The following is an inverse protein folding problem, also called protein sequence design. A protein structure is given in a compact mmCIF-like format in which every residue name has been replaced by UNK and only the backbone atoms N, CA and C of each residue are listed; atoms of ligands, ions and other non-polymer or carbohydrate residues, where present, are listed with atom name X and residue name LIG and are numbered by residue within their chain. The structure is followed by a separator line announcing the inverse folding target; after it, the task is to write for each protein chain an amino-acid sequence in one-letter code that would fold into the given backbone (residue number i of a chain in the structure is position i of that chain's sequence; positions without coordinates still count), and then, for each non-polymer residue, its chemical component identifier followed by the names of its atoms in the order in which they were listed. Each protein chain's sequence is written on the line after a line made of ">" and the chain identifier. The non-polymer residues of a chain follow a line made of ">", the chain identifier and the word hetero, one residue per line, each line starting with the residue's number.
data_IF_082373050027
#
_entry.id   IF_082373050027
#
_cell.length_a   1.000
_cell.length_b   1.000
_cell.length_c   1.000
_cell.angle_alpha   90.00
_cell.angle_beta   90.00
_cell.angle_gamma   90.00
#
_symmetry.space_group_name_H-M   'P 1'
#
loop_
_entity.id
_entity.type
_entity.pdbx_description
1 polymer ?
#
# COMPACT_ATOMS: atom_id res chain seq x y z
N UNK A 1 12.36 7.85 -11.25
CA UNK A 1 12.06 7.60 -9.72
C UNK A 1 13.55 7.77 -8.73
N UNK A 2 14.67 7.41 -9.48
CA UNK A 2 15.56 7.72 -8.38
C UNK A 2 15.96 8.98 -7.42
N UNK A 3 16.06 10.50 -8.08
CA UNK A 3 16.01 11.59 -7.80
C UNK A 3 14.98 11.91 -6.69
N UNK A 4 14.24 11.36 -6.59
CA UNK A 4 13.24 11.55 -6.04
C UNK A 4 13.23 11.06 -4.93
N UNK A 5 13.60 9.48 -4.77
CA UNK A 5 14.45 9.29 -3.44
C UNK A 5 15.25 9.72 -2.86
N UNK A 6 16.33 10.69 -3.43
CA UNK A 6 17.28 11.56 -2.47
C UNK A 6 16.53 12.54 -2.58
N UNK A 7 15.68 13.85 -2.73
CA UNK A 7 14.95 14.31 -2.62
C UNK A 7 14.12 13.95 -1.24
N UNK A 8 13.19 13.06 -1.32
CA UNK A 8 12.74 12.27 0.04
C UNK A 8 13.54 12.46 1.22
N UNK A 9 15.16 11.90 0.85
CA UNK A 9 16.45 11.48 1.67
C UNK A 9 16.84 12.95 2.46
N UNK A 10 16.74 14.10 2.05
CA UNK A 10 17.60 15.27 2.42
C UNK A 10 15.90 15.70 2.95
N UNK A 11 14.60 15.46 2.73
CA UNK A 11 13.41 15.80 3.38
C UNK A 11 13.54 14.50 5.03
N UNK A 12 13.97 13.95 5.28
CA UNK A 12 14.40 12.89 6.05
C UNK A 12 13.22 12.15 6.41
N UNK A 13 12.87 11.58 5.02
CA UNK A 13 12.10 10.54 4.77
C UNK A 13 12.35 9.39 5.81
N UNK A 14 10.98 8.15 6.63
CA UNK A 14 11.35 7.32 7.53
C UNK A 14 11.13 6.31 6.50
N UNK A 15 10.35 6.15 5.77
CA UNK A 15 9.90 4.74 5.21
C UNK A 15 9.96 5.20 3.28
N UNK A 16 9.77 4.15 2.96
CA UNK A 16 9.52 4.04 1.54
C UNK A 16 8.79 3.08 1.23
N UNK A 17 7.21 3.44 0.52
CA UNK A 17 6.45 2.79 0.19
C UNK A 17 6.20 2.46 -1.09
N UNK A 18 6.10 1.10 -1.85
CA UNK A 18 6.16 1.03 -3.72
C UNK A 18 4.78 0.20 -3.20
N UNK A 19 3.68 0.57 -4.34
CA UNK A 19 2.44 0.59 -4.34
C UNK A 19 2.22 0.49 -6.42
N UNK A 20 1.00 0.58 -6.80
CA UNK A 20 0.20 0.89 -8.10
C UNK A 20 -0.34 -0.61 -8.53
N UNK A 21 -1.05 -0.59 -9.82
CA UNK A 21 -1.25 -1.98 -9.66
C UNK A 21 -0.77 -3.39 -9.87
N UNK A 22 0.53 -2.75 -10.09
CA UNK A 22 1.47 -4.07 -9.70
C UNK A 22 3.38 -3.59 -9.64
N UNK A 23 3.92 -3.70 -8.72
CA UNK A 23 5.24 -2.37 -8.84
C UNK A 23 6.16 -3.63 -9.97
N UNK A 24 5.99 -4.97 -9.81
CA UNK A 24 6.85 -5.47 -10.55
C UNK A 24 6.69 -6.08 -12.26
N UNK A 25 5.60 -4.75 -12.34
CA UNK A 25 5.45 -5.15 -13.97
C UNK A 25 6.92 -3.83 -14.79
N UNK A 26 7.14 -3.02 -13.35
CA UNK A 26 8.08 -1.96 -13.87
C UNK A 26 9.68 -2.64 -14.18
N UNK A 27 9.89 -2.33 -15.47
CA UNK A 27 11.31 -3.43 -15.91
C UNK A 27 12.63 -2.64 -14.77
N UNK A 28 12.57 -1.85 -14.37
CA UNK A 28 13.97 -1.32 -13.03
C UNK A 28 13.15 -1.26 -11.75
N UNK A 29 12.07 -1.68 -11.45
CA UNK A 29 11.55 -1.74 -10.11
C UNK A 29 12.67 -2.10 -8.90
N UNK A 30 13.25 -3.66 -9.39
CA UNK A 30 14.39 -4.20 -8.72
C UNK A 30 15.47 -3.38 -7.91
N UNK A 31 16.37 -2.54 -9.10
CA UNK A 31 16.79 -1.56 -8.88
C UNK A 31 16.72 -0.06 -8.34
N UNK A 32 15.53 0.23 -8.26
CA UNK A 32 14.75 1.01 -7.36
C UNK A 32 14.67 0.68 -6.20
N UNK A 33 14.24 -0.57 -5.59
CA UNK A 33 13.93 -1.12 -4.65
C UNK A 33 15.16 -1.13 -3.41
N UNK A 34 16.03 -2.01 -5.20
CA UNK A 34 17.81 -1.78 -3.55
C UNK A 34 18.26 -0.55 -3.79
N UNK A 35 18.18 0.17 -4.40
CA UNK A 35 18.23 1.53 -4.00
C UNK A 35 17.75 1.98 -2.88
N UNK A 36 16.79 2.27 -2.68
CA UNK A 36 15.54 2.56 -1.63
C UNK A 36 16.29 2.17 -0.38
N UNK A 37 16.02 0.44 -0.10
CA UNK A 37 16.28 -0.15 0.90
C UNK A 37 17.70 -0.79 1.29
N UNK A 38 18.60 0.38 0.55
CA UNK A 38 20.11 0.92 1.04
C UNK A 38 20.33 1.90 1.96
N UNK A 39 19.18 2.42 1.70
CA UNK A 39 19.36 3.78 2.52
C UNK A 39 17.84 3.68 3.55
N UNK A 40 16.94 3.36 3.38
CA UNK A 40 15.85 2.98 4.13
C UNK A 40 14.88 2.08 4.17
N UNK A 41 14.16 1.57 5.36
CA UNK A 41 12.96 0.68 5.42
C UNK A 41 12.07 0.73 4.14
N UNK A 42 12.07 -0.42 3.57
CA UNK A 42 10.89 -0.25 2.35
C UNK A 42 9.56 -0.95 2.56
N UNK A 43 8.43 -0.88 2.02
CA UNK A 43 7.18 -1.65 2.22
C UNK A 43 6.98 -1.95 0.59
N UNK A 44 6.40 -2.90 0.55
CA UNK A 44 5.84 -3.60 -1.23
C UNK A 44 4.76 -3.73 -1.22
N UNK A 45 3.75 -3.40 -1.55
CA UNK A 45 2.41 -3.61 -1.81
C UNK A 45 2.65 -4.20 -3.19
N UNK A 46 1.87 -6.14 -2.94
CA UNK A 46 1.97 -6.47 -4.10
C UNK A 46 0.34 -7.24 -4.33
N UNK A 47 0.47 -7.57 -5.80
CA UNK A 47 -0.92 -8.63 -5.87
C UNK A 47 0.07 -10.24 -5.93
N UNK A 48 1.00 -10.30 -5.81
CA UNK A 48 1.64 -11.98 -5.41
C UNK A 48 1.56 -12.59 -6.72
N UNK A 49 1.52 -11.88 -7.74
CA UNK A 49 1.02 -12.50 -9.41
C UNK A 49 2.33 -12.82 -9.96
N UNK A 50 2.48 -13.36 -11.08
CA UNK A 50 3.68 -14.31 -12.09
C UNK A 50 4.84 -12.62 -12.12
N UNK A 51 3.65 -11.78 -12.29
CA UNK A 51 5.26 -10.66 -12.14
C UNK A 51 6.33 -10.57 -11.05
N UNK A 52 5.99 -10.72 -10.02
CA UNK A 52 6.30 -11.06 -9.15
C UNK A 52 7.23 -12.55 -8.66
N UNK A 53 6.73 -13.74 -9.07
CA UNK A 53 6.86 -14.71 -9.05
C UNK A 53 8.28 -14.83 -10.23
N UNK A 54 8.27 -14.44 -11.34
CA UNK A 54 8.81 -14.47 -12.10
C UNK A 54 10.15 -13.63 -11.52
N UNK A 55 10.29 -12.81 -11.04
CA UNK A 55 11.20 -12.08 -10.20
C UNK A 55 12.24 -12.22 -8.65
N UNK A 56 11.72 -13.40 -8.21
CA UNK A 56 11.90 -14.05 -6.81
C UNK A 56 13.15 -14.26 -7.02
N UNK A 57 14.14 -14.54 -7.67
CA UNK A 57 15.71 -14.83 -7.67
C UNK A 57 16.03 -13.44 -7.76
N UNK A 58 16.17 -12.72 -8.58
CA UNK A 58 16.82 -11.32 -8.91
C UNK A 58 16.59 -10.08 -7.44
N UNK A 59 15.18 -10.79 -6.84
CA UNK A 59 14.53 -10.39 -5.79
C UNK A 59 15.45 -10.78 -4.36
N UNK A 60 15.84 -12.12 -4.31
CA UNK A 60 16.38 -12.79 -3.50
C UNK A 60 17.71 -12.30 -2.71
N UNK A 61 18.61 -11.87 -3.30
CA UNK A 61 19.56 -11.59 -2.96
C UNK A 61 19.30 -9.37 -1.63
N UNK A 62 18.43 -9.19 -2.11
CA UNK A 62 17.81 -8.14 -1.39
C UNK A 62 17.26 -7.93 0.13
N UNK A 63 17.10 -9.09 0.90
CA UNK A 63 17.07 -9.55 1.98
C UNK A 63 18.56 -9.13 2.79
N UNK A 64 19.28 -9.43 2.50
CA UNK A 64 20.61 -8.68 3.36
C UNK A 64 21.33 -7.36 3.01
N UNK A 65 19.83 -6.12 2.29
CA UNK A 65 20.42 -4.79 2.54
C UNK A 65 19.85 -4.56 3.66
N UNK A 66 20.53 -3.77 3.95
CA UNK A 66 21.06 -2.66 5.53
C UNK A 66 19.25 -2.38 6.31
N UNK A 67 18.39 -1.82 5.28
CA UNK A 67 17.11 -2.00 5.77
C UNK A 67 16.25 -3.22 5.26
N UNK A 68 15.50 -3.17 5.92
CA UNK A 68 14.17 -4.00 6.09
C UNK A 68 13.22 -3.69 4.62
N UNK A 69 13.09 -4.89 4.08
CA UNK A 69 11.71 -5.22 2.82
C UNK A 69 11.06 -5.82 3.66
N UNK A 70 9.90 -5.15 3.82
CA UNK A 70 8.60 -5.79 4.09
C UNK A 70 7.26 -5.64 2.80
N UNK A 71 6.81 -7.04 2.83
CA UNK A 71 6.08 -7.37 0.90
C UNK A 71 4.80 -7.64 2.00
N UNK A 72 3.55 -6.52 1.50
CA UNK A 72 2.48 -6.83 2.17
C UNK A 72 1.60 -7.55 0.29
N UNK A 73 1.37 -8.57 0.87
CA UNK A 73 0.63 -9.10 -0.77
C UNK A 73 -0.80 -9.43 0.00
N UNK A 74 -2.00 -8.66 -1.54
CA UNK A 74 -3.09 -9.05 -1.28
C UNK A 74 -3.81 -9.84 -1.37
N UNK A 75 -4.68 -10.56 -0.63
CA UNK A 75 -5.05 -11.79 -0.31
C UNK A 75 -6.26 -11.04 -0.16
N UNK A 76 -7.99 -10.62 -0.42
CA UNK A 76 -8.63 -10.14 -0.46
C UNK A 76 -9.95 -10.99 0.33
N UNK A 77 -9.77 -12.13 0.28
CA UNK A 77 -10.61 -13.01 0.99
C UNK A 77 -9.46 -14.38 0.87
N UNK A 78 -9.92 -14.67 2.03
CA UNK A 78 -10.11 -16.43 2.48
C UNK A 78 -10.71 -17.71 1.80
N UNK A 79 -11.50 -17.09 0.98
CA UNK A 79 -12.20 -18.09 -0.23
C UNK A 79 -11.62 -18.02 -1.32
N UNK A 80 -11.01 -18.92 -2.40
CA UNK A 80 -10.48 -18.86 -3.62
C UNK A 80 -11.19 -17.90 -4.22
N UNK A 81 -12.44 -18.57 -4.29
CA UNK A 81 -13.48 -18.05 -5.74
C UNK A 81 -13.71 -16.61 -5.14
N UNK A 82 -14.17 -16.41 -3.95
CA UNK A 82 -14.45 -14.76 -3.62
C UNK A 82 -13.28 -13.70 -3.91
N UNK A 83 -12.19 -14.59 -3.75
CA UNK A 83 -10.38 -13.60 -3.96
C UNK A 83 -10.56 -13.37 -5.64
N UNK A 84 -10.89 -14.45 -6.48
CA UNK A 84 -10.42 -14.52 -7.70
C UNK A 84 -11.54 -13.83 -8.47
N UNK A 85 -12.75 -13.55 -7.70
CA UNK A 85 -14.25 -12.58 -8.47
C UNK A 85 -13.71 -10.98 -8.73
N UNK A 86 -12.33 -10.80 -7.40
CA UNK A 86 -12.15 -9.70 -8.11
C UNK A 86 -10.75 -9.20 -8.66
N UNK A 87 -10.30 -10.23 -8.26
CA UNK A 87 -8.59 -10.34 -8.59
C UNK A 87 -8.09 -11.68 -9.53
N UNK A 88 -9.24 -11.58 -10.40
CA UNK A 88 -8.93 -12.94 -11.71
C UNK A 88 -8.95 -13.98 -11.37
N UNK A 89 -8.93 -15.25 -12.02
CA UNK A 89 -9.24 -16.14 -12.14
C UNK A 89 -7.87 -17.18 -11.44
N UNK A 90 -7.06 -17.94 -10.63
CA UNK A 90 -6.15 -18.84 -10.04
C UNK A 90 -5.62 -17.93 -9.42
N UNK A 91 -5.42 -16.61 -9.39
CA UNK A 91 -4.65 -15.59 -8.25
C UNK A 91 -4.52 -15.85 -7.18
N UNK A 92 -5.32 -16.41 -6.49
CA UNK A 92 -5.91 -16.45 -5.15
C UNK A 92 -4.32 -17.24 -4.61
N UNK A 93 -4.34 -18.38 -5.97
CA UNK A 93 -3.06 -19.59 -5.47
C UNK A 93 -1.79 -19.01 -5.39
N UNK A 94 -1.58 -18.46 -6.81
CA UNK A 94 -0.96 -17.47 -6.79
C UNK A 94 -0.03 -16.49 -6.08
N UNK A 95 -0.90 -15.48 -5.16
CA UNK A 95 -0.29 -14.73 -3.94
C UNK A 95 0.00 -15.71 -2.71
N UNK A 96 -0.76 -16.96 -2.71
CA UNK A 96 -0.54 -17.82 -1.53
C UNK A 96 1.10 -18.14 -1.65
N UNK A 97 1.06 -18.93 -3.03
CA UNK A 97 2.57 -19.10 -3.92
C UNK A 97 3.78 -18.08 -3.53
N UNK A 98 3.44 -17.13 -3.98
CA UNK A 98 4.52 -15.98 -3.95
C UNK A 98 4.79 -15.07 -2.34
N UNK A 99 3.57 -15.44 -1.82
CA UNK A 99 4.20 -15.40 -0.35
C UNK A 99 5.00 -16.17 0.41
N UNK A 100 4.65 -17.04 0.26
CA UNK A 100 5.91 -18.71 0.69
C UNK A 100 7.20 -18.44 0.07
N UNK A 101 7.04 -17.97 -1.47
CA UNK A 101 8.86 -17.89 -1.93
C UNK A 101 9.68 -16.63 -1.40
N UNK A 102 8.83 -15.57 -0.79
CA UNK A 102 9.21 -14.60 0.06
C UNK A 102 9.73 -14.78 1.42
N UNK A 103 8.70 -15.74 2.33
CA UNK A 103 8.99 -16.21 3.56
C UNK A 103 10.03 -16.93 3.60
N UNK A 104 10.35 -17.60 2.66
CA UNK A 104 11.00 -19.13 2.80
C UNK A 104 12.89 -18.73 2.19
N UNK A 105 12.58 -16.87 1.31
CA UNK A 105 13.97 -16.15 1.01
C UNK A 105 14.40 -15.31 2.18
N UNK A 106 13.76 -15.28 3.77
CA UNK A 106 13.43 -14.46 4.64
C UNK A 106 13.07 -12.76 4.54
N UNK A 107 11.99 -12.52 3.78
CA UNK A 107 11.53 -10.99 3.61
C UNK A 107 10.60 -11.35 4.69
N UNK A 108 10.00 -10.29 5.37
CA UNK A 108 9.11 -9.72 6.28
C UNK A 108 7.69 -9.94 5.71
N UNK A 109 6.69 -10.21 6.29
CA UNK A 109 5.40 -10.49 5.25
C UNK A 109 4.27 -10.09 6.20
N UNK A 110 3.04 -9.53 5.39
CA UNK A 110 1.89 -9.28 5.60
C UNK A 110 0.87 -9.60 4.72
N UNK A 111 -0.12 -9.63 5.33
CA UNK A 111 -1.58 -9.57 4.47
C UNK A 111 -2.42 -8.69 4.33
N UNK A 112 -2.80 -8.04 2.83
CA UNK A 112 -4.00 -7.15 2.84
C UNK A 112 -5.13 -7.81 2.46
N UNK A 113 -6.10 -7.63 3.11
CA UNK A 113 -7.45 -7.86 3.23
C UNK A 113 -8.71 -7.12 3.14
N UNK A 114 -9.57 -7.65 2.45
CA UNK A 114 -10.95 -6.75 2.71
C UNK A 114 -11.85 -6.69 3.66
N UNK A 115 -12.19 -5.70 4.28
CA UNK A 115 -12.79 -6.07 5.59
C UNK A 115 -14.51 -5.87 4.72
N UNK A 116 -15.26 -6.72 4.79
CA UNK A 116 -17.05 -6.09 4.88
C UNK A 116 -17.57 -5.76 6.08
N UNK A 117 -18.81 -5.36 5.48
CA UNK A 117 -19.32 -4.17 6.73
C UNK A 117 -19.42 -4.81 8.04
N UNK A 118 -19.82 -6.12 7.74
CA UNK A 118 -20.83 -6.90 9.13
C UNK A 118 -19.78 -8.14 9.20
N UNK A 119 -18.80 -8.49 8.70
CA UNK A 119 -18.31 -9.49 9.02
C UNK A 119 -17.67 -10.04 10.37
N UNK A 120 -17.83 -11.07 10.70
CA UNK A 120 -17.43 -11.86 11.76
C UNK A 120 -15.66 -12.22 12.09
N UNK A 121 -15.12 -11.07 12.90
CA UNK A 121 -13.57 -11.11 12.57
C UNK A 121 -12.89 -12.01 13.26
N UNK A 122 -13.62 -12.88 14.05
CA UNK A 122 -12.61 -13.53 14.67
C UNK A 122 -12.58 -14.54 13.85
N UNK A 123 -14.28 -14.88 13.38
CA UNK A 123 -14.33 -16.34 12.55
C UNK A 123 -13.19 -15.81 11.00
N UNK A 124 -13.28 -14.67 10.04
CA UNK A 124 -11.85 -14.41 9.21
C UNK A 124 -10.82 -14.39 10.16
N UNK A 125 -10.00 -13.94 10.51
CA UNK A 125 -8.77 -14.09 11.59
C UNK A 125 -8.22 -15.79 11.25
N UNK A 126 -9.50 -16.29 11.61
CA UNK A 126 -9.38 -18.13 11.90
C UNK A 126 -8.94 -18.75 10.51
N UNK A 127 -9.79 -18.52 9.58
CA UNK A 127 -9.82 -18.86 8.02
C UNK A 127 -8.68 -18.58 7.81
N UNK A 128 -7.81 -17.21 7.68
CA UNK A 128 -6.50 -16.80 7.20
C UNK A 128 -5.57 -17.98 8.02
N UNK A 129 -5.29 -17.62 9.00
CA UNK A 129 -4.89 -18.50 9.66
C UNK A 129 -4.66 -20.32 9.61
N UNK A 130 -5.67 -20.78 9.29
CA UNK A 130 -5.72 -21.86 8.99
C UNK A 130 -5.00 -21.99 7.45
N UNK A 131 -5.35 -20.71 6.43
CA UNK A 131 -4.66 -21.37 5.11
C UNK A 131 -3.72 -21.22 4.89
N UNK A 132 -2.73 -19.53 5.82
CA UNK A 132 -1.56 -19.74 6.40
C UNK A 132 -0.73 -20.90 6.75
N UNK A 133 -1.24 -21.72 7.63
CA UNK A 133 -0.33 -22.80 8.07
C UNK A 133 -0.56 -23.99 7.21
N UNK A 134 -1.62 -23.86 6.51
CA UNK A 134 -1.59 -25.24 5.02
C UNK A 134 -1.14 -24.87 4.51
N UNK A 135 -0.54 -23.42 4.10
CA UNK A 135 0.28 -23.39 2.89
C UNK A 135 2.26 -23.12 3.35
N UNK A 136 2.43 -23.91 4.35
CA UNK A 136 3.77 -23.25 5.38
C UNK A 136 3.96 -22.21 5.50
N UNK A 137 3.51 -20.78 5.95
CA UNK A 137 3.42 -19.52 6.16
C UNK A 137 3.18 -19.39 7.59
N UNK A 138 3.77 -18.45 8.10
CA UNK A 138 3.46 -18.30 9.87
C UNK A 138 1.96 -18.27 9.75
N UNK A 139 1.49 -18.57 10.46
CA UNK A 139 0.20 -18.12 10.98
C UNK A 139 -0.79 -17.29 11.51
N UNK A 140 0.42 -16.12 12.29
CA UNK A 140 0.41 -15.10 13.23
C UNK A 140 1.06 -14.25 12.02
N UNK A 141 0.95 -14.07 10.45
CA UNK A 141 1.07 -12.90 9.77
C UNK A 141 0.30 -11.92 10.39
N UNK A 142 0.79 -10.63 9.91
CA UNK A 142 -0.16 -9.74 10.40
C UNK A 142 -1.22 -9.55 9.37
N UNK A 143 -2.51 -9.54 9.46
CA UNK A 143 -3.18 -9.20 8.56
C UNK A 143 -4.35 -7.44 8.83
N UNK A 144 -4.38 -7.12 7.55
CA UNK A 144 -4.07 -5.89 7.40
C UNK A 144 -5.65 -5.71 6.65
N UNK A 145 -6.78 -5.47 8.09
CA UNK A 145 -8.35 -5.20 7.18
C UNK A 145 -8.25 -3.75 6.41
N UNK A 146 -8.67 -4.15 5.25
CA UNK A 146 -9.22 -2.81 4.57
C UNK A 146 -10.86 -2.70 4.33
N UNK A 147 -11.60 -1.39 4.50
CA UNK A 147 -13.11 -1.34 4.51
C UNK A 147 -13.16 -1.27 2.87
N UNK A 148 -14.36 -1.83 3.05
CA UNK A 148 -14.64 -2.29 1.37
C UNK A 148 -14.48 -0.97 0.52
N UNK A 149 -13.48 -0.83 0.16
CA UNK A 149 -13.48 0.46 -1.02
C UNK A 149 -14.18 -0.15 -2.55
N UNK A 150 -15.37 0.81 -2.29
CA UNK A 150 -16.54 0.78 -3.18
C UNK A 150 -15.47 0.17 -5.15
N UNK A 151 -16.10 0.04 -6.47
CA UNK A 151 -15.56 0.10 -7.19
C UNK A 151 -14.76 1.26 -7.72
N UNK A 152 -13.78 1.17 -8.25
CA UNK A 152 -12.55 2.17 -8.42
C UNK A 152 -13.50 2.88 -9.61
N UNK A 153 -13.31 4.56 -9.05
CA UNK A 153 -14.08 5.74 -9.66
C UNK A 153 -15.44 5.77 -9.33
N UNK A 154 -16.08 4.95 -8.18
CA UNK A 154 -17.43 5.12 -7.34
C UNK A 154 -17.10 6.41 -6.28
N UNK A 155 -18.22 7.42 -6.55
CA UNK A 155 -18.58 8.09 -5.41
C UNK A 155 -18.92 7.69 -4.24
N UNK A 156 -18.68 7.50 -2.78
CA UNK A 156 -18.83 7.40 -1.61
C UNK A 156 -19.80 8.32 -1.16
N UNK A 157 -20.99 8.29 -0.90
CA UNK A 157 -21.58 9.11 -0.26
C UNK A 157 -21.33 9.01 1.23
N UNK A 158 -21.24 9.79 1.72
CA UNK A 158 -20.37 10.28 2.71
C UNK A 158 -20.54 11.80 3.10
N UNK A 159 -20.65 12.12 4.24
CA UNK A 159 -20.36 13.49 5.16
C UNK A 159 -19.54 14.65 4.72
N UNK A 160 -19.93 15.66 4.46
CA UNK A 160 -18.82 16.99 3.88
C UNK A 160 -18.10 17.02 4.96
N UNK A 161 -16.58 17.09 4.90
CA UNK A 161 -15.61 17.67 6.22
C UNK A 161 -14.92 18.88 5.79
N UNK A 162 -15.67 19.70 6.95
CA UNK A 162 -15.37 21.14 7.29
C UNK A 162 -14.23 21.03 7.56
N UNK A 163 -13.98 22.73 8.12
CA UNK A 163 -12.36 23.13 9.13
C UNK A 163 -13.08 22.58 10.69
N UNK A 164 -14.41 22.89 10.60
CA UNK A 164 -14.95 22.92 11.82
C UNK A 164 -14.76 21.30 12.42
N UNK A 165 -15.22 20.90 11.38
CA UNK A 165 -15.48 19.00 11.86
C UNK A 165 -13.49 18.97 12.30
N UNK A 166 -13.00 19.49 11.87
CA UNK A 166 -11.32 19.43 12.35
C UNK A 166 -10.95 19.90 13.57
N UNK A 167 -11.62 20.64 14.01
CA UNK A 167 -11.35 21.12 15.09
C UNK A 167 -12.12 20.71 16.36
N UNK A 168 -13.40 20.43 15.98
CA UNK A 168 -14.36 19.68 16.99
C UNK A 168 -14.16 18.02 17.27
N UNK A 169 -13.75 17.46 16.42
CA UNK A 169 -13.24 15.99 16.57
C UNK A 169 -12.29 15.36 16.55
N UNK A 170 -11.05 16.11 16.36
CA UNK A 170 -9.75 15.81 16.35
C UNK A 170 -8.81 16.86 16.76
N UNK A 171 -8.28 16.17 17.62
CA UNK A 171 -6.57 16.86 18.21
C UNK A 171 -5.76 16.95 17.07
N UNK A 172 -4.74 17.98 17.59
CA UNK A 172 -3.11 17.91 16.93
C UNK A 172 -3.10 16.23 16.75
N UNK A 173 -2.53 15.85 17.30
CA UNK A 173 -2.56 14.80 17.75
C UNK A 173 -3.13 13.59 16.52
N UNK A 174 -4.15 13.66 16.94
CA UNK A 174 -5.09 12.79 15.84
C UNK A 174 -5.37 13.08 14.50
N UNK A 175 -5.27 14.46 14.10
CA UNK A 175 -5.01 15.09 12.52
C UNK A 175 -3.34 14.37 12.08
N UNK A 176 -2.25 14.06 13.06
CA UNK A 176 -0.86 13.84 12.52
C UNK A 176 -0.87 12.21 11.66
N UNK A 177 -2.15 11.48 11.96
CA UNK A 177 -2.60 10.07 11.96
C UNK A 177 -3.17 10.12 10.60
N UNK A 178 -3.87 11.51 9.79
CA UNK A 178 -4.04 11.50 8.55
C UNK A 178 -3.26 11.84 7.52
N UNK A 179 -3.78 10.19 6.42
CA UNK A 179 -2.47 10.16 5.39
C UNK A 179 -1.64 11.10 4.65
N UNK A 180 -2.34 12.23 4.58
CA UNK A 180 -1.73 12.95 3.82
C UNK A 180 -0.81 14.41 5.13
N UNK A 181 -0.82 13.79 6.20
CA UNK A 181 -0.28 14.23 7.44
C UNK A 181 1.28 13.94 6.88
N UNK A 182 1.43 12.36 6.82
CA UNK A 182 2.71 11.67 7.30
C UNK A 182 3.39 11.65 6.12
N UNK A 183 2.35 11.16 4.64
CA UNK A 183 2.53 10.52 3.36
C UNK A 183 2.62 11.36 2.00
N UNK A 184 3.49 11.57 1.11
CA UNK A 184 2.93 11.71 -0.33
C UNK A 184 3.12 10.71 -1.18
N UNK A 185 2.40 10.66 -2.28
CA UNK A 185 2.21 9.53 -3.43
C UNK A 185 2.76 10.21 -4.65
N UNK A 186 4.11 9.64 -4.77
CA UNK A 186 4.80 9.62 -6.32
C UNK A 186 4.60 8.98 -7.77
N UNK A 187 3.21 9.43 -8.61
CA UNK A 187 3.03 9.06 -9.78
C UNK A 187 3.75 9.43 -11.15
N UNK A 188 3.77 8.17 -11.91
CA UNK A 188 4.29 8.98 -12.98
C UNK A 188 2.99 8.75 -14.07
N UNK A 189 2.42 10.05 -14.41
CA UNK A 189 1.61 10.42 -15.79
C UNK A 189 1.63 11.31 -16.87
N UNK A 190 1.70 10.63 -17.64
CA UNK A 190 1.84 11.61 -18.91
C UNK A 190 3.43 11.38 -19.05
N UNK A 191 4.19 10.74 -18.98
CA UNK A 191 5.63 11.10 -18.71
C UNK A 191 6.04 11.43 -17.93
N UNK A 192 5.73 12.09 -17.10
CA UNK A 192 5.81 13.32 -15.85
C UNK A 192 5.81 12.39 -14.36
N UNK A 193 6.86 13.09 -13.64
CA UNK A 193 6.52 12.53 -11.92
C UNK A 193 5.41 13.43 -11.51
N UNK A 194 4.77 13.09 -11.03
CA UNK A 194 3.78 14.33 -10.45
C UNK A 194 3.63 13.46 -8.52
N UNK A 195 3.76 14.86 -7.85
CA UNK A 195 3.13 14.54 -6.32
C UNK A 195 2.06 14.89 -5.77
N UNK A 196 0.69 13.61 -5.68
CA UNK A 196 -0.32 13.92 -4.86
C UNK A 196 -0.29 14.05 -2.98
N UNK A 197 -1.27 14.57 -2.84
CA UNK A 197 -1.46 14.51 -1.41
C UNK A 197 -1.08 13.35 -0.50
N UNK A 198 -1.74 12.15 -1.24
CA UNK A 198 -1.89 11.08 -0.61
C UNK A 198 -2.40 9.53 -1.77
N UNK A 199 -2.29 8.53 -1.25
CA UNK A 199 -2.77 7.36 -2.53
C UNK A 199 -4.27 7.55 -2.50
N UNK A 200 -4.54 7.79 -1.84
CA UNK A 200 -6.60 7.72 -1.78
C UNK A 200 -7.08 8.36 -3.16
N UNK A 201 -6.18 9.72 -3.56
CA UNK A 201 -6.64 10.77 -4.13
C UNK A 201 -5.95 11.51 -5.17
N UNK A 202 -4.97 10.08 -5.89
CA UNK A 202 -4.13 10.12 -7.17
C UNK A 202 -4.31 10.86 -8.35
N UNK A 203 -5.68 10.28 -8.22
CA UNK A 203 -7.26 10.59 -9.53
C UNK A 203 -7.80 11.44 -9.69
N UNK A 204 -7.27 12.90 -8.69
CA UNK A 204 -8.08 13.92 -8.58
C UNK A 204 -7.38 15.08 -8.58
N UNK A 205 -7.17 16.00 -9.61
CA UNK A 205 -6.48 16.86 -9.99
C UNK A 205 -6.49 18.03 -8.79
N UNK A 206 -7.33 18.23 -8.09
CA UNK A 206 -7.06 19.15 -6.74
C UNK A 206 -5.82 18.90 -6.18
N UNK A 207 -5.67 17.47 -5.91
CA UNK A 207 -4.55 17.06 -4.78
C UNK A 207 -3.16 16.71 -5.64
N UNK A 208 -3.05 16.95 -6.80
CA UNK A 208 -1.79 17.04 -7.11
C UNK A 208 -1.05 18.33 -6.86
N UNK A 209 0.36 18.25 -6.52
CA UNK A 209 0.96 19.16 -6.16
C UNK A 209 2.04 19.33 -6.23
N UNK A 210 2.23 19.12 -7.65
CA UNK A 210 3.35 19.45 -8.83
C UNK A 210 4.44 18.29 -8.88
N UNK A 211 5.84 18.47 -8.92
CA UNK A 211 6.85 17.92 -9.36
C UNK A 211 7.81 17.65 -8.49
N UNK A 212 7.52 18.93 -7.41
CA UNK A 212 8.87 18.36 -6.45
C UNK A 212 8.12 18.05 -4.97
N UNK A 213 8.41 17.19 -4.02
CA UNK A 213 8.32 16.73 -2.71
C UNK A 213 8.45 18.17 -2.17
N UNK A 214 9.92 18.98 -1.87
CA UNK A 214 9.86 19.79 -0.92
C UNK A 214 8.66 20.93 -1.21
N UNK A 215 8.66 21.18 -2.17
CA UNK A 215 7.13 22.29 -2.52
C UNK A 215 5.81 21.67 -1.91
N UNK A 216 5.84 20.32 -2.37
CA UNK A 216 4.88 19.62 -1.45
C UNK A 216 4.41 19.50 -0.78
N UNK A 217 5.46 19.81 0.37
CA UNK A 217 5.03 20.04 1.91
C UNK A 217 4.56 20.88 1.87
N UNK A 218 5.04 22.48 1.56
CA UNK A 218 4.39 23.68 1.87
C UNK A 218 2.97 24.07 1.62
N UNK A 219 2.31 23.51 0.90
CA UNK A 219 0.97 23.38 -0.13
C UNK A 219 0.07 23.14 1.23
N UNK A 220 -1.10 24.17 1.04
CA UNK A 220 -2.13 23.16 2.27
C UNK A 220 -3.16 22.27 1.52
N UNK A 221 -3.58 21.52 2.05
CA UNK A 221 -4.63 20.09 1.87
C UNK A 221 -5.30 20.25 2.09
N UNK A 222 -6.82 20.29 1.42
CA UNK A 222 -8.27 20.67 1.84
C UNK A 222 -8.60 18.98 1.79
N UNK A 223 -9.71 18.80 2.79
CA UNK A 223 -9.73 17.75 2.85
C UNK A 223 -11.65 17.42 2.39
N UNK A 224 -11.82 17.64 0.92
CA UNK A 224 -12.75 17.48 0.53
C UNK A 224 -13.59 16.65 -0.44
N UNK A 225 -12.55 15.29 -0.61
CA UNK A 225 -12.30 14.38 -1.60
C UNK A 225 -13.43 13.37 -0.43
N UNK A 226 -13.98 13.03 -1.21
CA UNK A 226 -15.10 11.52 -0.29
C UNK A 226 -14.41 10.77 0.14
N UNK A 227 -13.33 10.27 -0.43
CA UNK A 227 -12.19 9.55 0.05
C UNK A 227 -11.20 10.01 1.36
N UNK A 228 -11.07 11.18 1.84
CA UNK A 228 -10.95 11.70 3.06
C UNK A 228 -11.54 11.57 4.16
N UNK A 229 -12.77 10.91 3.89
CA UNK A 229 -13.69 10.52 4.97
C UNK A 229 -13.09 9.19 5.64
N UNK A 230 -12.37 8.37 5.27
CA UNK A 230 -11.95 6.89 6.13
C UNK A 230 -10.46 7.54 6.40
N UNK A 231 -9.89 8.36 6.39
CA UNK A 231 -9.01 8.95 7.45
C UNK A 231 -9.92 9.63 8.47
N UNK A 232 -10.81 10.17 8.51
CA UNK A 232 -11.21 11.06 9.75
C UNK A 232 -12.52 10.29 10.19
N UNK A 233 -13.01 9.34 10.10
CA UNK A 233 -13.74 8.21 10.69
C UNK A 233 -13.12 7.33 11.56
#
# INVERSE_FOLDING_TARGET
>A
AIPYIDEALTLGIKQFSFTGGEPFIVKDFIKILDYASKRKPCLVLSNGTEPLIRRIDTLAPLVDNPNPIHFRISLDYPDPKQHDLGRGEGNFHKSIYAARLLNERGFTLSIARQMDKNEDREKIEKKYKAILKDNNLPADLPLIAFPDFQIPGSIADVPSITEQCMTDYHTEETRKKFMCAFSRMLVKKNNEMRVYSCTLVDDDPDYDMGNSLTESLRKRIRLKHHRCYSCFA
#
